data_IF_126770623082
#
_entry.id   IF_126770623082
#
_cell.length_a   1.000
_cell.length_b   1.000
_cell.length_c   1.000
_cell.angle_alpha   90.00
_cell.angle_beta   90.00
_cell.angle_gamma   90.00
#
_symmetry.space_group_name_H-M   'P 1'
#
loop_
_entity.id
_entity.type
_entity.pdbx_description
1 polymer ?
#
# COMPACT_ATOMS: atom_id res chain seq x y z
N UNK A 1 -3.10 -59.22 -44.94
CA UNK A 1 -1.77 -60.29 -44.54
C UNK A 1 -1.12 -59.19 -43.50
N UNK A 2 -0.40 -59.01 -42.43
CA UNK A 2 0.34 -58.41 -41.92
C UNK A 2 1.48 -57.25 -41.97
N UNK A 3 0.91 -56.70 -40.49
CA UNK A 3 2.00 -55.53 -40.16
C UNK A 3 3.47 -54.79 -40.53
N UNK A 4 2.91 -53.48 -40.17
CA UNK A 4 4.08 -52.70 -39.74
C UNK A 4 3.86 -51.40 -39.23
N UNK A 5 3.62 -50.57 -38.54
CA UNK A 5 4.35 -49.81 -37.35
C UNK A 5 4.40 -48.52 -38.01
N UNK A 6 4.41 -47.43 -36.75
CA UNK A 6 4.44 -46.27 -37.06
C UNK A 6 3.39 -45.47 -35.68
N UNK A 7 3.81 -45.51 -34.41
CA UNK A 7 3.54 -44.90 -33.69
C UNK A 7 3.78 -42.91 -33.81
N UNK A 8 2.77 -42.04 -33.71
CA UNK A 8 3.06 -40.92 -33.40
C UNK A 8 1.39 -40.10 -32.45
N UNK A 9 2.50 -40.37 -30.98
CA UNK A 9 1.55 -39.19 -30.18
C UNK A 9 2.11 -37.72 -30.26
N UNK A 10 1.34 -36.87 -30.42
CA UNK A 10 1.32 -35.56 -30.43
C UNK A 10 -0.01 -35.07 -29.52
N UNK A 11 -0.11 -34.84 -28.41
CA UNK A 11 0.86 -34.06 -27.49
C UNK A 11 0.43 -32.87 -27.61
N UNK A 12 -0.94 -32.09 -27.28
CA UNK A 12 -1.19 -30.73 -28.25
C UNK A 12 -1.43 -30.27 -26.78
N UNK A 13 -0.59 -29.95 -25.60
CA UNK A 13 -1.15 -29.33 -24.75
C UNK A 13 -1.40 -27.78 -25.43
N UNK A 14 -2.83 -27.42 -24.86
CA UNK A 14 -3.28 -25.69 -25.33
C UNK A 14 -2.50 -25.10 -23.87
N UNK A 15 -1.24 -24.72 -24.48
CA UNK A 15 -0.36 -23.61 -23.12
C UNK A 15 -1.17 -22.66 -22.72
N UNK A 16 -1.48 -22.36 -21.70
CA UNK A 16 -1.44 -21.34 -20.88
C UNK A 16 -0.21 -20.01 -21.56
N UNK A 17 -0.74 -19.51 -22.47
CA UNK A 17 0.16 -18.51 -22.60
C UNK A 17 0.65 -17.16 -21.40
N UNK A 18 1.88 -17.47 -20.80
CA UNK A 18 2.12 -16.95 -20.01
C UNK A 18 2.21 -15.09 -20.77
N UNK A 19 1.05 -14.19 -20.27
CA UNK A 19 1.06 -12.76 -20.93
C UNK A 19 2.55 -12.23 -20.30
N UNK A 20 3.74 -12.05 -20.81
CA UNK A 20 4.98 -11.90 -20.60
C UNK A 20 4.81 -10.01 -20.31
N UNK A 21 5.46 -9.54 -19.15
CA UNK A 21 5.80 -8.06 -18.94
C UNK A 21 6.21 -7.71 -20.42
N UNK A 22 5.78 -7.14 -21.12
CA UNK A 22 6.44 -5.97 -21.85
C UNK A 22 5.52 -4.28 -21.94
N UNK A 23 6.07 -3.49 -20.86
CA UNK A 23 6.29 -2.42 -20.96
C UNK A 23 7.65 -1.42 -20.40
N UNK A 24 7.64 -0.51 -20.87
CA UNK A 24 8.13 0.34 -21.73
C UNK A 24 10.06 0.18 -21.13
N UNK A 25 10.77 -0.54 -22.06
CA UNK A 25 11.88 0.23 -22.56
C UNK A 25 12.33 0.37 -23.94
N UNK A 26 11.97 1.84 -24.12
CA UNK A 26 12.34 2.46 -25.64
C UNK A 26 14.01 2.45 -25.99
N UNK A 27 14.28 1.40 -26.71
CA UNK A 27 15.59 1.40 -27.45
C UNK A 27 16.28 2.88 -27.61
N UNK A 28 17.43 3.17 -27.50
CA UNK A 28 18.17 4.59 -27.78
C UNK A 28 19.23 3.98 -29.20
N UNK A 29 19.27 4.57 -29.86
CA UNK A 29 20.15 3.83 -31.29
C UNK A 29 21.39 3.96 -30.21
N UNK A 30 22.12 2.87 -30.40
CA UNK A 30 23.52 2.49 -30.10
C UNK A 30 23.69 1.86 -29.08
N UNK A 31 23.21 0.27 -28.67
CA UNK A 31 23.90 -0.50 -28.33
C UNK A 31 24.43 -0.88 -27.07
N UNK A 32 24.15 -0.12 -26.22
CA UNK A 32 24.90 0.14 -25.12
C UNK A 32 23.65 0.16 -23.91
N UNK A 33 23.82 -0.58 -22.96
CA UNK A 33 22.82 -0.62 -21.68
C UNK A 33 23.76 0.01 -20.53
N UNK A 34 23.78 1.99 -20.51
CA UNK A 34 23.81 2.84 -19.84
C UNK A 34 23.39 2.35 -18.48
N UNK A 35 24.01 2.20 -17.27
CA UNK A 35 23.33 2.15 -15.84
C UNK A 35 23.27 3.24 -15.73
N UNK A 36 21.98 4.22 -16.07
CA UNK A 36 22.16 5.72 -15.86
C UNK A 36 21.53 5.95 -14.26
N UNK A 37 22.04 6.39 -13.72
CA UNK A 37 21.81 7.41 -11.95
C UNK A 37 20.50 8.50 -12.14
N UNK A 38 19.27 8.26 -12.71
CA UNK A 38 18.17 9.15 -12.63
C UNK A 38 17.72 9.48 -11.61
N UNK A 39 18.18 10.54 -11.06
CA UNK A 39 17.91 11.41 -10.06
C UNK A 39 15.79 11.42 -9.93
N UNK A 40 15.10 10.45 -10.24
CA UNK A 40 13.89 10.50 -9.81
C UNK A 40 12.94 9.87 -9.03
N UNK A 41 13.32 10.70 -7.94
CA UNK A 41 11.87 10.46 -7.36
C UNK A 41 10.58 11.15 -7.69
N UNK A 42 9.51 9.89 -8.72
CA UNK A 42 8.58 10.55 -8.88
C UNK A 42 7.07 10.46 -8.39
N UNK A 43 7.06 11.32 -7.78
CA UNK A 43 5.87 10.91 -6.77
C UNK A 43 4.33 10.07 -7.48
N UNK A 44 4.26 8.93 -6.51
CA UNK A 44 4.06 7.73 -6.76
C UNK A 44 2.63 8.24 -6.61
N UNK A 45 1.63 7.56 -7.64
CA UNK A 45 0.33 7.71 -7.80
C UNK A 45 -0.70 8.30 -6.95
N UNK A 46 -0.08 7.21 -5.34
CA UNK A 46 -0.48 7.51 -4.32
C UNK A 46 -0.64 8.80 -3.57
N UNK A 47 0.59 9.17 -3.93
CA UNK A 47 1.24 10.95 -3.34
C UNK A 47 0.04 11.60 -4.15
N UNK A 48 0.43 12.00 -5.52
CA UNK A 48 -0.57 12.14 -6.19
C UNK A 48 -1.65 12.55 -6.18
N UNK A 49 -2.73 11.39 -5.42
CA UNK A 49 -3.68 11.36 -5.35
C UNK A 49 -4.29 11.95 -3.92
N UNK A 50 -3.18 11.71 -3.31
CA UNK A 50 -3.67 12.36 -1.90
C UNK A 50 -3.54 13.74 -1.89
N UNK A 51 -2.35 14.26 -2.38
CA UNK A 51 -2.04 15.49 -2.80
C UNK A 51 -3.13 16.76 -3.31
N UNK A 52 -3.50 15.86 -4.61
CA UNK A 52 -4.66 16.27 -5.10
C UNK A 52 -6.10 16.55 -4.46
N UNK A 53 -6.23 15.40 -3.74
CA UNK A 53 -7.38 15.74 -3.25
C UNK A 53 -7.78 16.35 -2.16
N UNK A 54 -6.15 16.78 -1.03
CA UNK A 54 -6.21 17.78 -0.26
C UNK A 54 -6.25 18.86 -1.20
N UNK A 55 -5.33 19.11 -1.78
CA UNK A 55 -5.46 20.94 -2.51
C UNK A 55 -7.17 20.81 -3.31
N UNK A 56 -7.85 20.01 -3.91
CA UNK A 56 -9.28 20.65 -4.11
C UNK A 56 -10.29 20.33 -2.86
N UNK A 57 -9.79 19.91 -1.35
CA UNK A 57 -10.43 20.19 -0.12
C UNK A 57 -10.32 21.65 0.66
N UNK A 58 -9.39 22.66 -0.36
CA UNK A 58 -8.59 23.79 0.11
C UNK A 58 -8.21 23.26 1.71
N UNK A 59 -7.51 22.47 1.80
CA UNK A 59 -6.41 22.34 2.95
C UNK A 59 -5.22 22.00 2.90
N UNK A 60 -4.80 23.14 2.03
CA UNK A 60 -3.32 23.93 2.27
C UNK A 60 -2.41 23.58 3.27
N UNK A 61 -1.37 22.87 3.21
CA UNK A 61 -0.32 22.56 4.26
C UNK A 61 0.04 21.00 4.33
N UNK A 62 -0.57 20.12 4.46
CA UNK A 62 -0.65 18.91 4.08
C UNK A 62 0.11 17.75 2.93
N UNK A 63 1.37 17.48 3.12
CA UNK A 63 2.63 16.97 2.52
C UNK A 63 2.35 15.62 2.97
N UNK A 64 1.85 14.78 1.38
CA UNK A 64 1.90 13.14 1.83
C UNK A 64 2.75 12.48 1.30
N UNK A 65 4.19 11.72 2.05
CA UNK A 65 5.33 11.34 0.49
C UNK A 65 4.95 9.67 0.71
N UNK A 66 4.88 9.18 -0.28
CA UNK A 66 4.97 7.99 -0.36
C UNK A 66 6.55 7.26 -1.23
N UNK A 67 6.75 6.83 -0.19
CA UNK A 67 8.01 5.88 -0.56
C UNK A 67 8.00 4.67 -0.74
N UNK A 68 7.71 4.18 -1.76
CA UNK A 68 7.55 2.91 -3.03
C UNK A 68 8.08 2.91 -3.83
N UNK A 69 9.19 2.29 -4.75
CA UNK A 69 9.59 2.02 -5.86
C UNK A 69 9.10 1.46 -6.57
N UNK A 70 8.72 1.66 -7.93
CA UNK A 70 7.63 1.20 -9.08
C UNK A 70 8.01 -0.45 -9.31
N UNK A 71 9.18 -0.35 -8.66
CA UNK A 71 9.32 -2.58 -8.96
C UNK A 71 10.08 -2.36 -7.62
N UNK A 72 9.73 -2.06 -6.43
CA UNK A 72 10.38 -2.43 -5.17
C UNK A 72 11.95 -1.91 -5.40
N UNK A 73 11.96 -0.87 -5.70
CA UNK A 73 13.70 0.04 -5.77
C UNK A 73 14.37 -0.52 -4.39
N UNK A 74 14.60 -1.31 -4.55
CA UNK A 74 15.83 -1.88 -3.34
C UNK A 74 17.87 -0.81 -3.03
N UNK A 75 17.45 -0.05 -3.83
CA UNK A 75 18.54 1.11 -3.56
C UNK A 75 19.00 2.40 -3.18
N UNK A 76 17.67 2.95 -2.59
CA UNK A 76 17.19 4.19 -2.05
C UNK A 76 18.56 4.68 -1.05
N UNK A 77 18.97 5.28 -1.23
CA UNK A 77 20.62 5.81 -0.24
C UNK A 77 19.46 7.03 0.77
N UNK A 78 20.19 7.51 2.16
CA UNK A 78 19.45 8.67 2.76
C UNK A 78 20.09 10.06 1.33
N UNK A 79 20.47 10.08 0.64
CA UNK A 79 21.15 11.13 -0.43
C UNK A 79 20.39 10.97 -1.43
N UNK A 80 19.50 10.28 -1.43
CA UNK A 80 18.55 9.94 -2.81
C UNK A 80 17.04 10.65 -2.16
N UNK A 81 16.88 10.82 -0.84
CA UNK A 81 15.72 11.02 -0.48
C UNK A 81 15.76 12.91 -0.77
N UNK A 82 14.04 13.36 -1.28
CA UNK A 82 13.91 14.54 -1.77
C UNK A 82 14.06 15.83 -0.41
N UNK A 83 14.61 16.66 -0.46
CA UNK A 83 14.76 17.58 0.83
C UNK A 83 13.57 18.05 1.63
N UNK A 84 12.29 17.85 1.05
CA UNK A 84 10.97 18.24 1.86
C UNK A 84 10.24 17.02 2.51
N UNK A 85 10.88 15.93 2.21
CA UNK A 85 10.73 14.61 3.19
C UNK A 85 10.77 15.04 4.57
N UNK A 86 11.31 16.10 5.08
CA UNK A 86 11.79 16.55 6.39
C UNK A 86 10.89 17.48 6.55
N UNK A 87 10.16 17.90 6.04
CA UNK A 87 9.02 18.92 6.34
C UNK A 87 7.35 18.30 6.30
N UNK A 88 7.54 17.15 5.69
CA UNK A 88 6.25 16.07 5.50
C UNK A 88 5.21 16.09 6.58
N UNK A 89 3.73 16.11 6.42
CA UNK A 89 2.90 16.43 7.67
C UNK A 89 2.71 14.53 7.66
N UNK A 90 2.40 13.78 6.78
CA UNK A 90 2.62 12.53 6.87
C UNK A 90 3.17 11.82 5.97
N UNK A 91 4.18 10.85 6.27
CA UNK A 91 4.91 9.66 5.70
C UNK A 91 4.51 8.47 5.42
N UNK A 92 3.88 8.31 4.62
CA UNK A 92 3.37 6.70 4.05
C UNK A 92 4.99 5.87 3.25
N UNK A 93 5.26 4.51 3.45
CA UNK A 93 6.16 3.65 3.39
C UNK A 93 5.42 2.07 3.07
N UNK A 94 5.88 1.70 2.34
CA UNK A 94 6.04 0.26 2.41
C UNK A 94 6.58 -0.97 2.15
N UNK A 95 6.46 -2.24 2.76
CA UNK A 95 7.06 -3.01 2.43
C UNK A 95 8.37 -3.46 1.28
N UNK A 96 7.37 -3.89 0.60
CA UNK A 96 8.52 -4.31 -0.93
C UNK A 96 9.44 -3.85 -1.17
N UNK A 97 10.38 -2.62 -0.94
CA UNK A 97 11.49 -2.09 -1.29
C UNK A 97 12.17 -2.01 0.15
N UNK A 98 11.41 -3.29 0.93
CA UNK A 98 12.14 -3.46 2.20
C UNK A 98 12.65 -4.61 2.40
N UNK A 99 12.86 -5.33 0.88
CA UNK A 99 13.00 -6.70 0.83
C UNK A 99 14.58 -7.19 0.20
N UNK A 100 15.34 -6.13 0.17
CA UNK A 100 16.99 -5.99 -0.07
C UNK A 100 17.50 -4.31 -0.27
N UNK A 101 18.93 -5.03 -0.51
CA UNK A 101 19.90 -3.18 -0.58
C UNK A 101 19.60 -2.03 0.42
N UNK A 102 19.88 -1.00 0.63
CA UNK A 102 20.04 -0.08 0.90
C UNK A 102 18.83 0.84 1.25
N UNK A 103 17.64 0.36 0.68
CA UNK A 103 16.50 0.89 0.82
C UNK A 103 15.59 0.68 1.98
N UNK A 104 16.38 -0.68 2.60
CA UNK A 104 15.25 -1.00 4.07
C UNK A 104 16.44 0.03 5.19
N UNK A 105 17.23 0.14 5.63
CA UNK A 105 18.41 1.21 5.64
C UNK A 105 17.76 2.56 6.01
N UNK A 106 17.68 3.24 4.73
CA UNK A 106 17.26 4.33 4.44
C UNK A 106 15.54 4.63 5.01
N UNK A 107 15.22 4.08 4.82
CA UNK A 107 13.64 3.97 5.03
C UNK A 107 13.87 3.66 6.93
N UNK A 108 13.97 3.00 7.37
CA UNK A 108 14.06 2.84 8.91
C UNK A 108 15.00 4.10 9.72
N UNK A 109 16.42 4.09 9.06
CA UNK A 109 16.64 5.59 9.23
C UNK A 109 15.78 6.69 9.33
N UNK A 110 15.04 6.86 8.47
CA UNK A 110 14.03 8.06 7.70
C UNK A 110 13.46 8.53 9.36
N UNK A 111 12.34 7.42 9.07
CA UNK A 111 11.21 7.03 10.20
C UNK A 111 11.44 7.11 11.37
N UNK A 112 12.68 6.35 11.86
CA UNK A 112 13.09 7.32 13.43
C UNK A 112 13.36 8.38 13.36
N UNK A 113 14.28 9.14 12.44
CA UNK A 113 13.98 10.75 12.35
C UNK A 113 12.54 11.32 12.47
N UNK A 114 11.88 11.33 11.31
CA UNK A 114 10.78 11.50 11.68
C UNK A 114 9.54 11.43 13.11
N UNK A 115 9.93 10.24 13.94
CA UNK A 115 8.77 9.75 14.79
C UNK A 115 8.82 11.29 15.41
N UNK A 116 7.44 11.25 16.06
CA UNK A 116 7.00 12.34 17.06
C UNK A 116 6.79 13.36 15.87
N UNK A 117 7.19 13.50 15.13
CA UNK A 117 6.85 15.38 14.49
C UNK A 117 6.21 14.77 12.98
N UNK A 118 6.18 13.82 12.08
CA UNK A 118 5.18 13.43 11.64
C UNK A 118 4.77 12.16 11.49
N UNK A 119 3.23 12.09 11.20
CA UNK A 119 2.34 10.75 11.42
C UNK A 119 2.95 9.79 10.04
N UNK A 120 3.45 8.40 10.86
CA UNK A 120 3.26 7.75 10.09
C UNK A 120 2.98 6.61 9.34
N UNK A 121 2.91 6.23 8.61
CA UNK A 121 1.33 5.43 8.16
C UNK A 121 2.54 4.46 7.13
N UNK A 122 2.49 2.72 7.74
CA UNK A 122 3.10 1.43 7.21
C UNK A 122 2.04 0.87 6.28
N UNK A 123 2.60 0.50 5.21
CA UNK A 123 1.81 -1.08 4.86
C UNK A 123 2.97 -1.88 4.55
N UNK A 124 2.95 -3.11 5.25
CA UNK A 124 3.81 -4.32 5.19
C UNK A 124 3.68 -4.85 3.25
N UNK A 125 2.39 -5.14 3.22
CA UNK A 125 2.12 -5.34 1.97
C UNK A 125 3.15 -6.53 0.94
N UNK A 126 3.17 -7.53 2.18
CA UNK A 126 3.92 -8.50 2.17
C UNK A 126 3.78 -9.63 1.00
N UNK A 127 4.75 -10.32 0.07
CA UNK A 127 5.26 -10.66 -0.73
C UNK A 127 5.81 -12.22 -0.56
N UNK A 128 5.24 -13.11 0.43
CA UNK A 128 6.11 -13.78 0.60
C UNK A 128 6.61 -14.95 -0.68
N UNK A 129 6.30 -14.93 -1.45
CA UNK A 129 7.22 -15.18 -2.80
C UNK A 129 8.36 -14.57 -3.18
N UNK A 130 8.48 -13.39 -2.48
CA UNK A 130 9.83 -12.40 -3.05
C UNK A 130 10.59 -12.54 -1.68
N UNK A 131 10.74 -13.18 -0.35
CA UNK A 131 11.43 -12.96 0.55
C UNK A 131 12.42 -14.33 0.30
N UNK A 132 13.93 -13.99 0.47
CA UNK A 132 14.67 -15.17 0.41
C UNK A 132 15.20 -15.43 1.57
N UNK A 133 15.31 -14.80 2.72
CA UNK A 133 14.95 -14.80 3.94
C UNK A 133 13.76 -14.42 4.84
N UNK A 134 13.28 -15.34 5.58
CA UNK A 134 11.59 -14.82 5.63
C UNK A 134 12.58 -14.01 7.38
N UNK A 135 13.38 -14.98 8.55
CA UNK A 135 13.53 -14.62 9.91
C UNK A 135 14.17 -13.17 9.31
N UNK A 136 14.85 -12.75 8.73
CA UNK A 136 15.73 -11.57 8.13
C UNK A 136 14.65 -10.76 8.42
N UNK A 137 13.54 -10.98 7.43
CA UNK A 137 12.16 -9.93 6.89
C UNK A 137 11.88 -9.63 7.69
N UNK A 138 11.18 -11.26 8.93
CA UNK A 138 10.71 -10.55 9.86
C UNK A 138 11.09 -9.88 11.36
N UNK A 139 12.56 -9.62 10.99
CA UNK A 139 13.45 -9.13 12.18
C UNK A 139 13.34 -7.60 11.71
N UNK A 140 13.63 -7.46 10.43
CA UNK A 140 13.26 -5.64 9.78
C UNK A 140 12.26 -5.26 10.18
N UNK A 141 10.82 -6.07 10.01
CA UNK A 141 9.98 -5.92 10.14
C UNK A 141 8.98 -5.56 10.99
N UNK A 142 9.49 -6.15 12.25
CA UNK A 142 9.09 -6.04 13.58
C UNK A 142 9.21 -4.53 14.22
N UNK A 143 10.55 -3.83 14.09
CA UNK A 143 10.70 -1.83 14.31
C UNK A 143 9.69 -1.47 13.97
N UNK A 144 9.35 -1.82 13.06
CA UNK A 144 8.58 -0.50 11.78
C UNK A 144 7.15 -0.60 12.10
N UNK A 145 6.49 -1.61 12.24
CA UNK A 145 5.41 -2.03 12.88
C UNK A 145 4.92 -1.44 14.10
N UNK A 146 6.17 -1.16 14.53
CA UNK A 146 5.98 -0.44 16.10
C UNK A 146 6.18 0.84 16.27
N UNK A 147 6.73 1.53 15.08
CA UNK A 147 7.42 2.70 14.85
C UNK A 147 6.40 3.42 14.53
N UNK A 148 5.33 3.14 13.45
CA UNK A 148 4.50 3.59 12.75
C UNK A 148 3.22 4.10 13.59
N UNK A 149 2.68 4.83 12.85
CA UNK A 149 1.27 5.71 14.17
C UNK A 149 -0.30 4.80 13.22
N UNK A 150 0.15 4.48 12.00
CA UNK A 150 -0.69 3.84 11.51
C UNK A 150 -0.61 2.72 10.81
N UNK A 151 -0.83 1.46 11.38
CA UNK A 151 -0.06 0.16 10.11
C UNK A 151 -1.74 -0.51 9.58
N UNK A 152 -1.72 -0.15 7.96
CA UNK A 152 -2.92 -0.68 7.48
C UNK A 152 -2.14 -1.97 6.54
N UNK A 153 -2.98 -2.91 6.29
CA UNK A 153 -2.31 -3.77 6.17
C UNK A 153 -3.54 -5.21 5.30
N UNK A 154 -3.19 -6.10 4.40
CA UNK A 154 -4.02 -7.01 4.20
C UNK A 154 -4.23 -8.37 5.51
N UNK A 155 -5.69 -9.27 5.30
CA UNK A 155 -6.00 -10.11 6.45
C UNK A 155 -4.47 -11.70 5.55
N UNK A 156 -4.37 -11.16 4.48
CA UNK A 156 -2.86 -12.21 4.39
C UNK A 156 -1.74 -11.66 4.74
N UNK A 157 -1.52 -10.66 4.97
CA UNK A 157 -0.51 -10.05 5.79
C UNK A 157 -0.41 -10.45 7.40
N UNK A 158 -1.10 -10.35 8.04
CA UNK A 158 -1.82 -10.21 9.16
C UNK A 158 -1.69 -11.82 9.57
N UNK A 159 -2.41 -12.90 8.59
CA UNK A 159 -2.17 -14.37 8.81
C UNK A 159 -0.51 -14.89 8.55
N UNK A 160 0.52 -14.15 8.10
CA UNK A 160 1.53 -14.56 7.69
C UNK A 160 2.27 -13.99 8.74
N UNK A 161 2.34 -12.49 9.95
CA UNK A 161 2.47 -12.29 10.72
C UNK A 161 1.91 -13.15 12.05
N UNK A 162 0.64 -13.72 12.12
CA UNK A 162 0.92 -14.44 13.16
C UNK A 162 0.34 -15.90 12.52
N UNK A 163 -0.32 -16.60 11.96
CA UNK A 163 -0.55 -17.39 11.43
C UNK A 163 -2.03 -18.15 12.28
N UNK A 164 -1.48 -18.06 13.79
CA UNK A 164 -2.97 -18.80 14.62
C UNK A 164 -3.52 -17.68 15.34
N UNK A 165 -3.65 -16.92 14.61
CA UNK A 165 -4.38 -15.51 15.32
C UNK A 165 -5.71 -14.85 14.52
N UNK A 166 -6.63 -15.01 14.62
CA UNK A 166 -7.68 -13.76 13.99
C UNK A 166 -7.09 -12.34 13.39
N UNK A 167 -7.64 -12.11 12.40
CA UNK A 167 -6.70 -10.30 11.74
C UNK A 167 -7.08 -9.73 13.10
N UNK A 168 -8.37 -9.93 13.99
CA UNK A 168 -8.74 -8.63 14.62
C UNK A 168 -8.06 -9.03 16.13
N UNK A 169 -7.41 -10.16 16.43
CA UNK A 169 -6.17 -10.03 17.18
C UNK A 169 -5.02 -9.40 17.63
N UNK A 170 -4.71 -9.78 15.67
CA UNK A 170 -2.88 -9.04 15.42
C UNK A 170 -3.04 -7.35 15.52
N UNK A 171 -4.72 -6.96 15.12
CA UNK A 171 -5.06 -5.47 15.04
C UNK A 171 -4.95 -5.04 16.68
N UNK A 172 -5.16 -5.85 17.54
CA UNK A 172 -5.66 -5.38 19.22
C UNK A 172 -4.01 -5.67 19.58
N UNK A 173 -3.22 -6.91 19.19
CA UNK A 173 -1.90 -6.81 19.89
C UNK A 173 -0.61 -5.59 19.13
N UNK A 174 -1.03 -5.43 18.06
CA UNK A 174 -0.26 -3.84 17.33
C UNK A 174 -0.63 -2.77 17.69
N UNK A 175 -2.05 -2.72 18.25
CA UNK A 175 -2.41 -1.50 18.80
C UNK A 175 -1.80 -1.08 20.12
N UNK A 176 -1.94 -2.47 20.73
CA UNK A 176 -1.01 -2.37 22.29
C UNK A 176 0.48 -2.19 22.12
N UNK A 177 0.91 -2.73 21.44
CA UNK A 177 2.50 -1.96 21.18
C UNK A 177 3.13 -0.84 20.28
N UNK A 178 2.11 -0.19 19.66
CA UNK A 178 2.39 0.94 19.18
C UNK A 178 2.05 1.66 18.51
N UNK A 179 1.30 1.52 17.20
CA UNK A 179 -0.15 2.05 16.02
C UNK A 179 -0.85 2.85 17.02
N UNK A 180 -1.80 4.22 17.08
CA UNK A 180 -2.80 4.27 17.40
C UNK A 180 -3.97 3.75 16.27
N UNK A 181 -3.52 3.49 15.08
CA UNK A 181 -4.42 2.64 14.44
C UNK A 181 -3.98 1.77 13.05
N UNK A 182 -4.65 0.61 13.56
CA UNK A 182 -4.56 -0.58 13.00
C UNK A 182 -5.29 -0.95 11.73
N UNK A 183 -5.31 -1.11 10.52
CA UNK A 183 -6.80 -1.37 9.66
C UNK A 183 -6.33 -2.46 9.00
N UNK A 184 -7.39 -3.55 8.95
CA UNK A 184 -6.94 -5.08 8.02
C UNK A 184 -8.03 -4.48 7.04
N UNK A 185 -7.89 -4.91 5.54
CA UNK A 185 -8.51 -5.00 4.21
C UNK A 185 -8.78 -6.69 3.75
N UNK A 186 -10.01 -6.91 4.03
CA UNK A 186 -10.50 -8.27 4.05
C UNK A 186 -10.73 -8.87 2.31
N UNK A 187 -10.42 -8.02 1.08
CA UNK A 187 -10.84 -8.06 0.14
C UNK A 187 -12.39 -7.29 0.13
N UNK A 188 -13.10 -8.43 -0.79
CA UNK A 188 -15.14 -8.21 -0.77
C UNK A 188 -15.68 -9.03 0.56
N UNK A 189 -15.21 -8.47 1.22
CA UNK A 189 -15.47 -8.50 3.24
C UNK A 189 -15.36 -7.36 3.36
N UNK A 190 -14.39 -6.11 3.10
CA UNK A 190 -14.12 -4.80 3.65
C UNK A 190 -13.30 -4.38 4.22
N UNK A 191 -13.11 -4.08 5.64
CA UNK A 191 -12.45 -3.79 6.51
C UNK A 191 -12.60 -3.92 7.71
N UNK A 192 -11.71 -3.68 8.81
CA UNK A 192 -11.77 -3.83 10.13
C UNK A 192 -10.71 -2.69 10.49
N UNK A 193 -10.79 -1.89 11.13
CA UNK A 193 -10.32 -1.06 12.06
C UNK A 193 -10.26 -1.37 13.62
N UNK A 194 -9.03 -0.77 14.20
CA UNK A 194 -8.78 -0.59 15.50
C UNK A 194 -7.43 0.09 16.49
N UNK A 195 -8.37 1.09 16.84
CA UNK A 195 -7.25 2.00 17.74
C UNK A 195 -7.26 1.61 19.03
N UNK A 196 -6.68 2.09 19.88
CA UNK A 196 -7.27 1.91 21.62
C UNK A 196 -8.36 2.08 22.02
N UNK A 197 -9.26 3.13 21.71
CA UNK A 197 -10.60 3.15 22.19
C UNK A 197 -11.46 2.63 21.04
N UNK A 198 -11.34 2.35 20.13
CA UNK A 198 -12.32 2.39 18.97
C UNK A 198 -12.05 0.83 17.66
N UNK A 199 -13.57 0.79 17.72
CA UNK A 199 -13.25 -0.33 16.44
C UNK A 199 -14.54 -0.37 15.85
N UNK A 200 -14.05 -0.55 14.10
CA UNK A 200 -15.37 -0.17 13.18
C UNK A 200 -14.90 -1.57 12.28
N UNK A 201 -16.20 -1.86 11.67
CA UNK A 201 -15.97 -2.94 10.61
C UNK A 201 -17.02 -2.37 9.56
N UNK A 202 -16.55 -2.13 8.51
CA UNK A 202 -16.99 -1.68 7.17
C UNK A 202 -17.28 -2.74 5.99
N UNK A 203 -18.60 -3.14 4.81
CA UNK A 203 -18.55 -4.19 4.31
C UNK A 203 -18.14 -3.46 3.00
N UNK A 204 -17.67 -4.19 2.14
CA UNK A 204 -16.70 -3.73 0.88
C UNK A 204 -18.26 -3.19 -0.32
N UNK A 205 -18.44 -1.89 -0.73
CA UNK A 205 -18.97 -1.78 -1.87
C UNK A 205 -19.34 -3.34 -2.96
N UNK A 206 -20.05 -3.17 -3.31
CA UNK A 206 -20.45 -4.55 -4.30
C UNK A 206 -20.20 -3.78 -5.90
N UNK A 207 -19.07 -4.15 -6.36
CA UNK A 207 -18.72 -3.23 -8.00
C UNK A 207 -19.01 -4.51 -8.50
N UNK A 208 -18.85 -4.63 -9.96
CA UNK A 208 -18.21 -5.48 -10.89
C UNK A 208 -16.77 -5.15 -10.75
N UNK A 209 -15.91 -5.96 -10.92
CA UNK A 209 -14.08 -6.25 -10.53
C UNK A 209 -13.47 -6.42 -11.83
N UNK A 210 -12.62 -5.25 -12.63
CA UNK A 210 -11.89 -5.59 -13.77
C UNK A 210 -10.41 -6.03 -13.14
N UNK A 211 -10.32 -5.46 -12.07
CA UNK A 211 -8.38 -5.89 -11.91
C UNK A 211 -8.79 -5.57 -10.38
N UNK A 212 -7.96 -6.11 -9.57
CA UNK A 212 -7.60 -5.36 -7.57
C UNK A 212 -6.06 -5.01 -7.63
N UNK A 213 -5.34 -4.90 -8.97
CA UNK A 213 -4.17 -4.01 -9.14
C UNK A 213 -4.19 -2.69 -8.61
N UNK A 214 -3.83 -2.36 -7.44
CA UNK A 214 -3.75 -1.00 -6.83
C UNK A 214 -4.95 -0.80 -6.53
N UNK A 215 -5.53 -1.53 -5.58
CA UNK A 215 -6.65 -1.63 -4.83
C UNK A 215 -6.13 -0.83 -3.33
N UNK A 216 -5.26 -1.87 -3.12
CA UNK A 216 -4.71 -1.76 -1.83
C UNK A 216 -4.04 -0.34 -1.56
N UNK A 217 -3.23 0.24 -2.41
CA UNK A 217 -3.03 1.44 -2.70
C UNK A 217 -4.36 2.35 -2.46
N UNK A 218 -5.00 2.37 -3.32
CA UNK A 218 -5.89 3.06 -3.09
C UNK A 218 -7.29 3.93 -1.92
N UNK A 219 -7.01 1.83 -1.29
CA UNK A 219 -7.49 2.58 0.22
C UNK A 219 -7.02 2.74 1.03
N UNK A 220 -5.28 2.77 0.89
CA UNK A 220 -4.34 3.48 1.53
C UNK A 220 -4.86 5.32 1.33
N UNK A 221 -4.61 5.51 0.27
CA UNK A 221 -5.09 6.90 -0.24
C UNK A 221 -6.37 7.67 0.02
N UNK A 222 -7.60 7.00 -0.06
CA UNK A 222 -8.67 6.83 0.74
C UNK A 222 -8.37 7.00 2.28
N UNK A 223 -8.18 6.52 3.18
CA UNK A 223 -7.86 6.36 4.22
C UNK A 223 -6.91 7.79 4.69
N UNK A 224 -6.11 7.69 4.21
CA UNK A 224 -4.77 8.89 5.01
C UNK A 224 -5.77 10.43 4.28
N UNK A 225 -6.50 10.36 2.80
CA UNK A 225 -7.13 11.53 2.17
C UNK A 225 -8.40 12.34 3.82
N UNK A 226 -9.45 10.99 3.94
CA UNK A 226 -10.70 10.98 4.78
C UNK A 226 -9.77 11.18 6.22
N UNK A 227 -9.05 10.58 7.11
CA UNK A 227 -8.36 11.16 7.74
C UNK A 227 -7.78 12.78 7.89
N UNK A 228 -7.08 12.88 7.65
CA UNK A 228 -6.30 14.06 7.02
C UNK A 228 -7.63 15.15 6.62
N UNK A 229 -8.79 14.80 6.25
CA UNK A 229 -10.19 15.78 6.22
C UNK A 229 -10.80 16.24 7.01
N UNK A 230 -10.59 15.03 8.12
CA UNK A 230 -10.46 14.94 9.99
C UNK A 230 -9.75 15.75 10.80
N UNK A 231 -8.71 16.63 10.31
CA UNK A 231 -8.13 16.61 11.11
C UNK A 231 -6.53 15.56 11.59
N UNK A 232 -7.01 14.60 11.64
CA UNK A 232 -6.13 13.66 11.71
C UNK A 232 -4.90 13.57 11.16
N UNK A 233 -3.71 14.06 11.26
CA UNK A 233 -2.90 14.33 9.97
C UNK A 233 -1.02 14.52 11.07
N UNK A 234 -1.77 13.63 12.75
CA UNK A 234 -0.83 13.99 13.63
C UNK A 234 -1.22 12.68 14.22
N UNK A 235 -0.09 12.06 15.35
CA UNK A 235 -0.48 10.67 16.16
C UNK A 235 -1.58 11.38 17.22
N UNK A 236 -1.52 12.93 17.94
CA UNK A 236 -2.78 13.06 18.84
C UNK A 236 -3.85 13.20 18.20
N UNK A 237 -3.99 13.73 16.69
CA UNK A 237 -4.82 13.59 16.42
C UNK A 237 -6.44 12.88 16.33
N UNK A 238 -5.66 11.49 16.86
CA UNK A 238 -6.52 10.18 16.98
C UNK A 238 -7.19 10.30 18.14
N UNK A 239 -6.95 11.14 19.56
CA UNK A 239 -7.70 10.93 20.77
C UNK A 239 -8.99 12.17 20.22
N UNK A 240 -8.85 12.71 19.43
CA UNK A 240 -10.44 13.00 18.82
C UNK A 240 -11.29 12.60 17.50
N UNK A 241 -10.32 11.66 17.46
CA UNK A 241 -11.35 11.04 16.27
C UNK A 241 -12.56 9.83 17.12
N UNK A 242 -13.54 10.06 16.97
CA UNK A 242 -15.11 9.60 17.66
C UNK A 242 -15.31 8.01 16.37
N UNK A 243 -16.38 7.40 16.88
CA UNK A 243 -16.53 5.81 15.81
C UNK A 243 -16.94 6.41 14.69
N UNK A 244 -17.58 7.81 14.35
CA UNK A 244 -18.22 8.13 13.50
C UNK A 244 -17.56 8.31 11.97
N UNK A 245 -16.20 9.26 12.96
CA UNK A 245 -15.17 9.82 12.19
C UNK A 245 -14.59 8.25 11.74
N UNK A 246 -14.17 7.30 12.58
CA UNK A 246 -13.40 6.34 12.20
C UNK A 246 -14.32 5.37 10.91
N UNK A 247 -15.86 5.57 11.59
CA UNK A 247 -16.57 4.60 10.19
C UNK A 247 -16.44 5.79 8.74
N UNK A 248 -16.49 6.78 8.56
CA UNK A 248 -16.40 7.52 7.55
C UNK A 248 -14.81 7.43 7.04
N UNK A 249 -14.08 7.50 7.47
CA UNK A 249 -12.76 7.15 6.96
C UNK A 249 -12.70 5.78 6.36
N UNK A 250 -13.12 4.35 6.65
CA UNK A 250 -13.03 3.49 6.17
C UNK A 250 -14.04 3.35 5.56
N UNK A 251 -15.08 3.89 5.37
CA UNK A 251 -16.35 3.77 4.20
C UNK A 251 -15.13 4.63 3.18
N UNK A 252 -14.88 5.43 3.07
CA UNK A 252 -14.57 6.55 2.11
C UNK A 252 -12.77 5.79 1.68
N UNK A 253 -12.45 5.11 2.15
CA UNK A 253 -11.19 4.66 2.09
C UNK A 253 -11.83 2.77 1.08
N UNK A 254 -12.75 2.42 1.75
CA UNK A 254 -13.20 0.74 0.75
C UNK A 254 -14.01 1.39 -0.61
N UNK A 255 -14.72 2.81 -0.90
CA UNK A 255 -15.32 3.47 -2.07
C UNK A 255 -14.06 3.24 -2.88
N UNK A 256 -12.96 4.01 -2.39
CA UNK A 256 -11.52 4.64 -3.44
C UNK A 256 -11.31 2.91 -4.04
N UNK A 257 -11.04 2.05 -2.86
CA UNK A 257 -10.37 0.70 -3.46
C UNK A 257 -11.65 0.22 -4.52
N UNK A 258 -12.84 0.45 -4.15
CA UNK A 258 -13.96 -0.57 -4.52
C UNK A 258 -14.06 -0.08 -6.90
N UNK A 259 -14.05 1.51 -6.64
CA UNK A 259 -13.62 1.79 -7.18
C UNK A 259 -12.82 1.67 -8.54
N UNK A 260 -11.38 1.71 -7.92
CA UNK A 260 -9.87 1.30 -8.29
C UNK A 260 -10.46 0.17 -9.11
N UNK A 261 -10.91 -1.02 -8.54
CA UNK A 261 -11.28 -2.48 -9.21
C UNK A 261 -11.80 -2.53 -9.90
N UNK A 262 -12.86 -1.21 -10.41
CA UNK A 262 -13.63 -1.55 -11.75
C UNK A 262 -12.79 -1.08 -12.96
N UNK A 263 -11.26 -0.61 -13.20
CA UNK A 263 -10.37 -0.59 -13.83
C UNK A 263 -9.50 -1.27 -14.01
N UNK A 264 -8.93 -1.27 -15.38
CA UNK A 264 -7.57 -2.23 -15.92
C UNK A 264 -6.17 -1.22 -15.06
N UNK A 265 -5.71 -2.18 -14.08
CA UNK A 265 -4.38 -1.84 -13.54
C UNK A 265 -4.45 -0.78 -12.29
N UNK A 266 -3.13 -0.54 -11.83
CA UNK A 266 -3.41 1.08 -10.92
C UNK A 266 -3.75 2.38 -11.20
N UNK A 267 -4.79 2.62 -11.63
CA UNK A 267 -5.85 3.31 -11.55
C UNK A 267 -6.92 4.55 -10.42
N UNK A 268 -6.34 5.17 -10.13
CA UNK A 268 -6.70 5.89 -9.08
C UNK A 268 -8.11 6.33 -9.16
N UNK A 269 -9.36 6.19 -8.29
CA UNK A 269 -10.26 6.86 -8.40
C UNK A 269 -9.77 8.57 -8.30
N UNK A 270 -10.89 9.58 -8.93
CA UNK A 270 -10.88 11.19 -8.44
C UNK A 270 -11.81 11.26 -7.10
N UNK A 271 -11.45 12.43 -6.52
CA UNK A 271 -12.20 12.51 -5.55
C UNK A 271 -13.58 12.62 -5.88
N UNK A 272 -14.18 13.88 -6.67
CA UNK A 272 -15.90 13.35 -7.24
C UNK A 272 -16.03 12.06 -7.35
N UNK A 273 -15.74 11.39 -8.12
CA UNK A 273 -16.20 10.35 -8.36
C UNK A 273 -16.46 9.14 -7.38
N UNK A 274 -15.57 9.47 -6.22
CA UNK A 274 -15.84 8.62 -4.84
C UNK A 274 -16.55 9.38 -3.83
N UNK A 275 -16.98 10.74 -3.98
CA UNK A 275 -17.76 11.50 -3.25
C UNK A 275 -19.47 10.97 -4.01
N UNK A 276 -19.26 11.38 -5.31
CA UNK A 276 -20.84 10.50 -5.77
C UNK A 276 -21.05 9.33 -6.10
N UNK A 277 -20.11 8.50 -5.44
CA UNK A 277 -19.98 6.91 -5.43
C UNK A 277 -20.57 6.97 -3.74
N UNK A 278 -20.51 7.49 -3.34
CA UNK A 278 -20.46 7.34 -1.37
C UNK A 278 -21.69 8.26 -1.44
N UNK A 279 -22.60 8.65 -2.48
CA UNK A 279 -23.94 9.72 -2.33
C UNK A 279 -24.58 8.92 -2.72
N UNK A 280 -24.65 7.74 -3.39
CA UNK A 280 -25.27 6.32 -3.51
C UNK A 280 -25.35 5.17 -2.69
N UNK A 281 -24.52 5.30 -1.88
CA UNK A 281 -24.17 3.90 -0.96
C UNK A 281 -24.15 4.14 0.47
#
# INVERSE_FOLDING_TARGET
MQRRSGARQDGGARGVRRAGLHGLLRPLPGGEFAEGSGRHTVPQPLTRAVDAGLRGSGRRGTVVHVLRGPNGDTLLRPEDLPAEVAATTVLHFGSISLLRGTTATTIAGLVERLRGRTLLSFDPNIRSSLIGDEPAFRRLLAPLLHLADIVKMSEADARWLAPDRSPEAVAGELVESGPALVVITQGARGAYARTAALQARITAPRVRVVDTVGAGDAFTAGLLFALARQEVTARAGFARLDSDGLDTALRFAAAAAALACTRAGADPPRLGEIEEFLGRY
#
